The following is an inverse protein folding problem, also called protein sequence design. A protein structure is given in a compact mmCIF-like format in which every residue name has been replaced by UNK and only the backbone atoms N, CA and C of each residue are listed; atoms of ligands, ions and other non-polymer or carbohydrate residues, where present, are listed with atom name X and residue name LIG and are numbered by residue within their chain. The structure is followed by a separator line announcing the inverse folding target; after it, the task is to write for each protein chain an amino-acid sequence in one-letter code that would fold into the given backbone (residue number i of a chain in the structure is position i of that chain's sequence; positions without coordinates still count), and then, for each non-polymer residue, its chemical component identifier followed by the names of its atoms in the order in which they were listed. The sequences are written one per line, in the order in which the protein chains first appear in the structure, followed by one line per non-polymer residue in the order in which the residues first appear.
data_IF_270627174790
#
_entry.id   IF_270627174790
#
_cell.length_a   1.000
_cell.length_b   1.000
_cell.length_c   1.000
_cell.angle_alpha   90.00
_cell.angle_beta   90.00
_cell.angle_gamma   90.00
#
_symmetry.space_group_name_H-M   'P 1'
#
loop_
_entity.id
_entity.type
_entity.pdbx_description
1 polymer ?
#
# COMPACT_ATOMS: atom_id res chain seq x y z
N UNK A 1 -10.90 -22.87 -10.03
CA UNK A 1 -10.67 -22.05 -10.35
C UNK A 1 -10.50 -21.77 -12.20
N UNK A 2 -11.50 -20.67 -12.42
CA UNK A 2 -11.70 -20.66 -14.01
C UNK A 2 -10.05 -19.12 -14.29
N UNK A 3 -9.08 -19.83 -15.26
CA UNK A 3 -8.12 -19.34 -15.52
C UNK A 3 -8.04 -17.67 -16.01
N UNK A 4 -9.61 -17.22 -15.87
CA UNK A 4 -9.60 -16.08 -16.14
C UNK A 4 -10.00 -15.03 -15.22
N UNK A 5 -9.89 -15.69 -13.73
CA UNK A 5 -10.19 -15.37 -12.98
C UNK A 5 -8.47 -14.97 -11.86
N UNK A 6 -7.82 -16.23 -11.80
CA UNK A 6 -6.89 -16.13 -11.85
C UNK A 6 -5.39 -14.77 -12.68
N UNK A 7 -6.01 -14.60 -13.72
CA UNK A 7 -4.95 -13.76 -14.67
C UNK A 7 -5.60 -11.82 -13.71
N UNK A 8 -6.79 -11.99 -14.05
CA UNK A 8 -7.24 -10.72 -13.10
C UNK A 8 -6.80 -10.59 -11.82
N UNK A 9 -6.71 -11.35 -10.70
CA UNK A 9 -5.89 -11.49 -9.24
C UNK A 9 -4.34 -10.89 -9.48
N UNK A 10 -3.72 -11.97 -11.03
CA UNK A 10 -2.36 -11.35 -10.76
C UNK A 10 -1.80 -9.94 -11.57
N UNK A 11 -3.21 -9.46 -12.14
CA UNK A 11 -3.01 -8.05 -12.38
C UNK A 11 -3.20 -7.42 -11.45
N UNK A 12 -4.08 -7.56 -10.36
CA UNK A 12 -4.01 -6.63 -9.07
C UNK A 12 -3.11 -6.87 -8.50
N UNK A 13 -2.47 -7.77 -8.23
CA UNK A 13 -1.36 -8.05 -7.00
C UNK A 13 0.05 -7.08 -8.06
N UNK A 14 0.10 -7.11 -9.13
CA UNK A 14 1.03 -6.76 -9.97
C UNK A 14 0.64 -5.20 -10.02
N UNK A 15 -0.42 -4.55 -9.87
CA UNK A 15 -0.94 -2.77 -9.44
C UNK A 15 -0.06 -2.62 -8.11
N UNK A 16 -0.66 -3.80 -6.89
CA UNK A 16 -0.29 -3.43 -5.70
C UNK A 16 1.55 -3.06 -5.71
N UNK A 17 2.41 -3.92 -6.47
CA UNK A 17 3.52 -3.62 -6.12
C UNK A 17 3.98 -2.45 -7.11
N UNK A 18 3.45 -2.39 -8.02
CA UNK A 18 3.70 -0.69 -8.57
C UNK A 18 3.30 0.62 -7.54
N UNK A 19 1.92 0.60 -7.00
CA UNK A 19 1.72 1.23 -6.27
C UNK A 19 2.63 1.36 -5.05
N UNK A 20 3.24 0.25 -4.51
CA UNK A 20 4.25 0.51 -3.49
C UNK A 20 5.66 0.94 -4.00
N UNK A 21 5.88 0.74 -5.15
CA UNK A 21 6.50 1.56 -5.84
C UNK A 21 6.72 2.91 -5.94
N UNK A 22 5.26 3.21 -6.59
CA UNK A 22 4.65 4.81 -6.44
C UNK A 22 5.04 5.55 -5.25
N UNK A 23 4.82 5.43 -3.81
CA UNK A 23 4.25 4.87 -3.01
C UNK A 23 5.75 5.86 -1.82
N UNK A 24 6.65 5.12 -2.27
CA UNK A 24 8.46 4.98 -1.98
C UNK A 24 9.29 6.11 -2.41
N UNK A 25 8.62 6.87 -3.68
CA UNK A 25 9.31 7.41 -4.15
C UNK A 25 8.60 9.17 -3.65
N UNK A 26 7.48 9.43 -3.26
CA UNK A 26 6.92 10.31 -2.28
C UNK A 26 7.64 11.07 -1.66
N UNK A 27 7.90 10.13 -0.62
CA UNK A 27 8.74 10.83 0.93
C UNK A 27 9.82 12.19 0.18
N UNK A 28 10.82 11.53 -1.12
CA UNK A 28 12.00 12.06 -1.37
C UNK A 28 11.44 13.93 -1.96
N UNK A 29 10.08 13.71 -2.43
CA UNK A 29 9.73 15.36 -3.20
C UNK A 29 9.26 15.73 -1.27
N UNK A 30 8.58 15.32 -0.35
CA UNK A 30 8.02 16.20 1.03
C UNK A 30 9.04 16.62 1.81
N UNK A 31 10.26 15.84 2.33
CA UNK A 31 10.99 16.03 3.13
C UNK A 31 10.58 15.92 4.77
N UNK A 32 9.61 15.27 4.94
CA UNK A 32 8.86 14.93 6.30
C UNK A 32 9.27 13.03 6.57
N UNK A 33 9.91 13.20 7.70
CA UNK A 33 9.91 12.24 7.88
C UNK A 33 9.01 11.00 8.28
N UNK A 34 7.81 11.91 8.94
CA UNK A 34 6.46 11.69 9.48
C UNK A 34 5.76 10.96 8.35
N UNK A 35 5.74 11.39 7.09
CA UNK A 35 4.79 11.06 6.19
C UNK A 35 5.78 9.78 5.74
N UNK A 36 7.09 9.87 5.47
CA UNK A 36 8.00 8.81 4.76
C UNK A 36 8.18 7.60 5.49
N UNK A 37 7.90 7.59 7.39
CA UNK A 37 7.47 6.30 8.06
C UNK A 37 6.24 5.91 7.23
N UNK A 38 5.33 6.49 7.75
CA UNK A 38 3.88 5.93 7.47
C UNK A 38 3.38 5.55 5.48
N UNK A 39 4.08 6.32 4.62
CA UNK A 39 3.99 5.68 3.52
C UNK A 39 5.07 4.13 3.36
N UNK A 40 5.96 4.18 4.03
CA UNK A 40 6.73 3.28 3.63
C UNK A 40 6.08 2.09 3.99
N UNK A 41 4.97 1.77 5.50
CA UNK A 41 4.48 1.20 5.71
C UNK A 41 3.44 0.59 4.91
N UNK A 42 2.49 1.47 4.43
CA UNK A 42 1.73 1.02 3.48
C UNK A 42 2.28 0.64 2.06
N UNK A 43 3.37 0.90 2.02
CA UNK A 43 3.95 0.22 0.48
C UNK A 43 4.57 -1.17 1.05
N UNK A 44 4.77 -1.31 1.81
CA UNK A 44 5.25 -2.56 2.82
C UNK A 44 3.56 -3.79 2.23
N UNK A 45 3.11 -2.81 3.37
CA UNK A 45 2.00 -4.12 3.25
C UNK A 45 1.38 -4.32 1.37
N UNK A 46 0.96 -3.26 0.92
CA UNK A 46 0.84 -3.37 -0.73
C UNK A 46 1.56 -5.06 -0.77
N UNK A 47 2.65 -4.91 -0.98
CA UNK A 47 3.66 -5.92 -1.05
C UNK A 47 3.49 -7.23 -0.58
N UNK A 48 2.80 -7.09 0.92
CA UNK A 48 2.37 -8.16 1.23
C UNK A 48 0.93 -8.74 0.86
N UNK A 49 0.65 -7.82 0.47
CA UNK A 49 -0.59 -8.41 -0.27
C UNK A 49 -0.33 -8.72 -1.73
N UNK A 50 0.35 -8.63 -2.41
CA UNK A 50 0.88 -9.13 -3.62
C UNK A 50 2.07 -10.70 -3.36
N UNK A 51 2.25 -10.17 -2.39
CA UNK A 51 3.03 -11.65 -2.25
C UNK A 51 2.08 -12.81 -1.94
N UNK A 52 1.22 -12.67 -1.23
CA UNK A 52 0.15 -13.55 -0.44
C UNK A 52 -1.20 -13.98 -1.55
N UNK A 53 -1.26 -13.10 -2.58
CA UNK A 53 -2.05 -13.98 -4.08
C UNK A 53 -1.12 -15.14 -4.92
N UNK A 54 0.62 -14.56 -4.72
CA UNK A 54 1.56 -15.53 -5.71
C UNK A 54 1.63 -16.37 -4.85
N UNK A 55 1.76 -16.45 -3.60
CA UNK A 55 1.76 -17.55 -2.72
C UNK A 55 0.68 -18.40 -2.83
N UNK A 56 -0.37 -18.28 -3.12
CA UNK A 56 -1.72 -18.39 -2.58
C UNK A 56 -2.42 -18.77 -1.79
N UNK A 57 -2.95 -17.83 -0.65
CA UNK A 57 -3.11 -17.95 0.39
C UNK A 57 -3.64 -16.56 0.06
N UNK A 58 -4.63 -16.57 1.10
CA UNK A 58 -5.53 -15.77 1.90
C UNK A 58 -5.02 -14.13 2.43
N UNK A 59 -5.09 -13.46 2.44
CA UNK A 59 -5.21 -12.03 2.63
C UNK A 59 -6.13 -11.35 3.56
N UNK A 60 -5.75 -11.27 4.76
CA UNK A 60 -6.48 -9.71 5.91
C UNK A 60 -5.89 -8.81 5.49
N UNK A 61 -6.56 -7.83 5.37
CA UNK A 61 -6.72 -6.28 4.94
C UNK A 61 -6.38 -5.84 5.76
N UNK A 62 -6.96 -6.24 6.86
CA UNK A 62 -7.12 -5.25 7.99
C UNK A 62 -5.94 -4.11 8.66
N UNK A 63 -4.99 -5.01 8.40
CA UNK A 63 -3.54 -4.30 8.85
C UNK A 63 -3.39 -3.11 7.29
N UNK A 64 -3.52 -3.61 6.27
CA UNK A 64 -3.45 -2.40 5.47
C UNK A 64 -4.03 -1.30 5.67
N UNK A 65 -5.21 -1.82 6.01
CA UNK A 65 -6.64 -0.31 5.78
C UNK A 65 -6.24 0.28 7.02
N UNK A 66 -5.72 -0.32 8.20
CA UNK A 66 -5.78 0.33 9.72
C UNK A 66 -4.35 1.62 9.29
N UNK A 67 -3.02 1.00 8.71
CA UNK A 67 -2.15 1.55 8.09
C UNK A 67 -2.46 2.80 7.21
N UNK A 68 -3.40 2.73 5.88
CA UNK A 68 -3.71 3.58 5.08
C UNK A 68 -4.57 4.51 6.01
N UNK A 69 -5.04 3.80 7.09
CA UNK A 69 -6.25 5.52 7.55
C UNK A 69 -5.43 6.02 8.59
N UNK A 70 -4.19 5.56 9.03
CA UNK A 70 -3.22 6.32 9.58
C UNK A 70 -2.66 7.22 8.93
N UNK A 71 -2.27 6.88 7.92
CA UNK A 71 -1.78 7.85 6.37
C UNK A 71 -2.30 8.73 6.44
N UNK A 72 -3.66 8.41 5.87
CA UNK A 72 -4.50 9.78 5.77
C UNK A 72 -4.71 10.25 6.86
N UNK A 73 -5.20 10.67 7.74
CA UNK A 73 -5.55 10.81 8.84
C UNK A 73 -4.28 11.94 9.72
N UNK A 74 -2.97 11.45 8.94
CA UNK A 74 -1.69 12.41 9.09
C UNK A 74 -1.38 13.14 8.16
N UNK A 75 -1.56 12.77 6.85
CA UNK A 75 -1.74 13.86 5.84
C UNK A 75 -2.96 15.12 5.91
N UNK A 76 -4.10 14.66 6.64
CA UNK A 76 -5.47 15.40 6.81
C UNK A 76 -5.10 16.36 7.77
N UNK A 77 -4.01 15.89 8.78
CA UNK A 77 -3.60 17.07 10.06
C UNK A 77 -2.35 17.56 9.39
N UNK A 78 -1.78 17.79 8.82
CA UNK A 78 -0.49 18.55 7.88
C UNK A 78 -1.39 19.95 7.65
N UNK A 79 -2.21 19.33 6.63
CA UNK A 79 -3.10 19.89 5.75
C UNK A 79 -4.03 21.02 6.30
N UNK A 80 -4.39 20.61 7.84
CA UNK A 80 -5.09 21.76 8.84
C UNK A 80 -4.28 22.59 9.88
N UNK A 81 -2.98 22.48 9.45
CA UNK A 81 -1.84 23.03 10.58
C UNK A 81 -2.02 24.72 9.68
N UNK A 82 -2.70 26.02 10.81
CA UNK A 82 -2.57 27.00 9.93
C UNK A 82 -1.18 27.95 9.62
#
# INVERSE_FOLDING_TARGET
MTSQSSSKLDAAAKKFRTTATSLRKLPAQSGDKGFASRVKVVATDLDNLAAARFAGKTVDTTTYNNDSERLRTYCQTLITKP
#
